data_IF_903047768052
#
_entry.id   IF_903047768052
#
_cell.length_a   1.000
_cell.length_b   1.000
_cell.length_c   1.000
_cell.angle_alpha   90.00
_cell.angle_beta   90.00
_cell.angle_gamma   90.00
#
_symmetry.space_group_name_H-M   'P 1'
#
loop_
_entity.id
_entity.type
_entity.pdbx_description
1 polymer ?
#
# COMPACT_ATOMS: atom_id res chain seq x y z
N UNK A 1 -44.41 -25.95 -18.81
CA UNK A 1 -43.26 -26.98 -18.81
C UNK A 1 -42.37 -25.30 -17.72
N UNK A 2 -42.66 -25.70 -16.19
CA UNK A 2 -42.04 -24.84 -15.02
C UNK A 2 -40.39 -25.28 -15.57
N UNK A 3 -39.56 -24.53 -15.47
CA UNK A 3 -38.03 -24.65 -15.65
C UNK A 3 -37.84 -24.70 -13.76
N UNK A 4 -38.23 -25.81 -13.08
CA UNK A 4 -38.15 -25.69 -11.95
C UNK A 4 -36.31 -26.32 -12.42
N UNK A 5 -35.36 -25.50 -11.17
CA UNK A 5 -34.12 -25.69 -10.94
C UNK A 5 -32.90 -26.07 -11.57
N UNK A 6 -32.45 -25.58 -12.72
CA UNK A 6 -31.52 -25.62 -12.93
C UNK A 6 -30.50 -24.41 -11.96
N UNK A 7 -29.55 -25.15 -11.31
CA UNK A 7 -28.51 -24.18 -10.18
C UNK A 7 -27.35 -23.65 -11.62
N UNK A 8 -28.39 -22.70 -11.83
CA UNK A 8 -27.55 -21.66 -12.55
C UNK A 8 -26.27 -20.91 -11.88
N UNK A 9 -25.86 -21.11 -11.76
CA UNK A 9 -23.96 -20.21 -11.28
C UNK A 9 -24.31 -19.11 -11.88
N UNK A 10 -24.36 -18.19 -11.11
CA UNK A 10 -24.44 -16.60 -10.86
C UNK A 10 -22.77 -16.43 -10.58
N UNK A 11 -22.56 -15.74 -11.49
CA UNK A 11 -20.82 -15.41 -11.36
C UNK A 11 -20.91 -13.16 -11.68
N UNK A 12 -21.14 -12.18 -10.57
CA UNK A 12 -21.54 -11.42 -10.95
C UNK A 12 -20.52 -10.37 -11.06
N UNK A 13 -20.56 -9.28 -11.57
CA UNK A 13 -19.63 -8.76 -11.75
C UNK A 13 -19.56 -7.87 -10.24
N UNK A 14 -17.92 -7.93 -9.42
CA UNK A 14 -17.71 -6.92 -8.46
C UNK A 14 -16.81 -5.64 -8.86
N UNK A 15 -17.48 -4.09 -8.18
CA UNK A 15 -16.67 -3.24 -8.07
C UNK A 15 -15.89 -3.29 -7.01
N UNK A 16 -14.85 -2.76 -7.54
CA UNK A 16 -13.42 -2.20 -6.31
C UNK A 16 -13.20 -0.61 -6.47
N UNK A 17 -12.71 0.11 -5.58
CA UNK A 17 -12.07 1.25 -5.43
C UNK A 17 -10.50 1.13 -5.04
N UNK A 18 -9.88 2.09 -5.39
CA UNK A 18 -8.27 1.93 -4.72
C UNK A 18 -8.02 2.86 -4.07
N UNK A 19 -7.44 2.33 -3.12
CA UNK A 19 -6.82 3.12 -1.57
C UNK A 19 -6.34 4.83 -2.17
N UNK A 20 -6.28 5.53 -1.17
CA UNK A 20 -5.53 6.72 -1.51
C UNK A 20 -4.68 6.82 -1.27
N UNK A 21 -3.74 7.33 -2.83
CA UNK A 21 -2.13 7.25 -3.14
C UNK A 21 -2.18 6.25 -3.81
N UNK A 22 -2.60 5.21 -4.63
CA UNK A 22 -2.41 4.48 -5.47
C UNK A 22 -2.86 4.85 -7.05
N UNK A 23 -1.94 4.67 -8.12
CA UNK A 23 -2.51 5.06 -9.22
C UNK A 23 -3.21 4.05 -9.50
N UNK A 24 -3.82 4.90 -10.80
CA UNK A 24 -4.87 3.66 -11.79
C UNK A 24 -6.36 4.02 -11.28
N UNK A 25 -7.04 3.13 -12.30
CA UNK A 25 -8.19 2.86 -11.79
C UNK A 25 -8.50 1.18 -11.50
N UNK A 26 -9.18 0.47 -10.62
CA UNK A 26 -9.34 -0.33 -10.36
C UNK A 26 -10.81 -1.19 -10.93
N UNK A 27 -10.23 -2.21 -11.99
CA UNK A 27 -11.21 -2.79 -12.88
C UNK A 27 -12.09 -3.62 -12.37
N UNK A 28 -13.51 -3.90 -12.34
CA UNK A 28 -14.36 -4.72 -11.76
C UNK A 28 -13.74 -5.74 -12.24
N UNK A 29 -14.30 -6.58 -11.39
CA UNK A 29 -13.85 -8.27 -11.97
C UNK A 29 -14.79 -9.47 -11.11
N UNK A 30 -14.83 -10.20 -11.91
CA UNK A 30 -15.74 -11.53 -12.08
C UNK A 30 -15.80 -11.80 -10.48
N UNK A 31 -16.94 -12.05 -9.46
CA UNK A 31 -17.02 -12.86 -8.38
C UNK A 31 -15.83 -13.93 -8.04
N UNK A 32 -16.23 -14.91 -8.89
CA UNK A 32 -14.75 -16.11 -9.09
C UNK A 32 -13.26 -15.62 -9.43
N UNK A 33 -13.23 -14.16 -9.65
CA UNK A 33 -11.50 -13.75 -9.26
C UNK A 33 -11.44 -12.58 -8.69
N UNK A 34 -12.37 -12.56 -7.59
CA UNK A 34 -11.79 -11.44 -6.82
C UNK A 34 -11.26 -11.69 -5.66
N UNK A 35 -10.62 -12.68 -5.08
CA UNK A 35 -9.76 -13.05 -4.41
C UNK A 35 -8.21 -12.30 -4.45
N UNK A 36 -7.95 -13.28 -5.99
CA UNK A 36 -7.13 -12.66 -6.89
C UNK A 36 -6.83 -11.21 -6.80
N UNK A 37 -7.66 -10.36 -7.55
CA UNK A 37 -7.60 -8.58 -7.46
C UNK A 37 -7.30 -8.19 -6.11
N UNK A 38 -8.40 -8.53 -4.97
CA UNK A 38 -7.92 -7.79 -3.82
C UNK A 38 -6.70 -8.05 -2.81
N UNK A 39 -6.15 -9.48 -3.55
CA UNK A 39 -4.94 -9.59 -2.98
C UNK A 39 -3.67 -8.89 -3.75
N UNK A 40 -3.77 -8.81 -4.84
CA UNK A 40 -2.98 -8.26 -5.55
C UNK A 40 -2.82 -7.09 -5.23
N UNK A 41 -4.08 -5.97 -4.71
CA UNK A 41 -4.08 -4.73 -4.76
C UNK A 41 -3.52 -4.21 -3.22
N UNK A 42 -3.94 -5.57 -2.03
CA UNK A 42 -3.14 -5.00 -0.39
C UNK A 42 -1.61 -5.49 -0.88
N UNK A 43 -1.15 -6.78 -1.63
CA UNK A 43 0.05 -6.77 -1.44
C UNK A 43 0.77 -5.82 -2.01
N UNK A 44 0.15 -5.04 -2.95
CA UNK A 44 0.72 -3.38 -3.49
C UNK A 44 0.66 -2.44 -2.25
N UNK A 45 -0.77 -2.29 -1.80
CA UNK A 45 -0.92 -1.76 -0.82
C UNK A 45 0.39 -1.75 0.81
N UNK A 46 0.61 -2.78 0.75
CA UNK A 46 1.45 -3.41 1.74
C UNK A 46 3.49 -3.00 1.40
N UNK A 47 3.44 -3.35 0.62
CA UNK A 47 4.88 -3.06 0.02
C UNK A 47 5.34 -1.60 -0.71
N UNK A 48 3.89 -0.67 -0.46
CA UNK A 48 4.29 0.23 -0.22
C UNK A 48 4.23 1.22 1.01
N UNK A 49 3.72 0.75 1.64
CA UNK A 49 3.46 1.20 3.44
C UNK A 49 5.21 0.86 3.95
N UNK A 50 5.31 -0.70 3.66
CA UNK A 50 6.69 -0.74 4.15
C UNK A 50 7.72 0.18 3.30
N UNK A 51 7.96 -0.07 1.98
CA UNK A 51 9.08 1.19 1.68
C UNK A 51 8.98 2.60 1.82
N UNK A 52 7.44 3.08 2.34
CA UNK A 52 7.67 4.47 2.71
C UNK A 52 8.10 4.22 4.41
N UNK A 53 7.73 3.27 5.19
CA UNK A 53 8.37 3.33 6.68
C UNK A 53 10.30 3.22 6.30
N UNK A 54 10.37 2.13 5.84
CA UNK A 54 11.78 2.57 5.71
C UNK A 54 12.58 3.81 5.46
N UNK A 55 12.01 4.01 4.19
CA UNK A 55 12.18 5.41 3.56
C UNK A 55 12.66 6.72 4.47
N UNK A 56 11.40 6.45 5.47
CA UNK A 56 11.49 7.28 6.93
C UNK A 56 12.12 6.72 7.68
N UNK A 57 13.11 5.65 7.68
CA UNK A 57 14.13 5.09 8.93
C UNK A 57 13.04 4.58 10.10
N UNK A 58 11.95 4.40 9.74
CA UNK A 58 11.64 3.43 11.13
C UNK A 58 11.62 1.92 10.85
N UNK A 59 11.59 1.24 11.89
CA UNK A 59 11.65 -0.14 11.85
C UNK A 59 10.10 -0.69 11.64
N UNK A 60 9.85 -1.74 11.00
CA UNK A 60 8.64 -2.52 10.65
C UNK A 60 8.24 -3.64 11.70
N UNK A 61 7.71 -3.53 12.80
CA UNK A 61 7.37 -4.36 13.79
C UNK A 61 6.39 -5.45 13.61
N UNK A 62 5.44 -5.01 12.63
CA UNK A 62 4.10 -5.42 12.60
C UNK A 62 3.07 -5.68 10.96
N UNK A 63 2.91 -6.71 10.36
CA UNK A 63 2.61 -6.19 8.91
C UNK A 63 1.14 -7.20 8.89
N UNK A 64 -0.59 -6.71 8.69
CA UNK A 64 -1.24 -7.80 9.08
C UNK A 64 -2.08 -7.34 7.65
N UNK A 65 -2.82 -8.16 7.44
CA UNK A 65 -3.86 -7.58 5.96
C UNK A 65 -5.11 -8.26 6.45
N UNK A 66 -6.31 -7.90 6.47
CA UNK A 66 -7.29 -8.54 6.86
C UNK A 66 -8.60 -7.96 5.55
N UNK A 67 -9.12 -8.98 5.21
CA UNK A 67 -10.17 -9.23 3.94
C UNK A 67 -11.10 -9.33 4.68
N UNK A 68 -12.33 -8.39 3.87
CA UNK A 68 -13.25 -8.35 3.63
C UNK A 68 -13.99 -9.19 2.68
N UNK A 69 -14.66 -10.44 3.17
CA UNK A 69 -15.17 -11.14 2.67
C UNK A 69 -17.23 -11.03 2.57
N UNK A 70 -17.97 -11.10 1.10
CA UNK A 70 -19.24 -11.51 1.31
C UNK A 70 -19.55 -12.44 -0.19
N UNK A 71 -20.97 -12.39 0.54
CA UNK A 71 -21.08 -13.73 -0.60
C UNK A 71 -22.12 -12.87 -1.74
N UNK A 72 -21.37 -12.99 -2.78
CA UNK A 72 -22.40 -12.42 -4.25
C UNK A 72 -22.51 -13.65 -5.38
N UNK A 73 -23.72 -13.89 -5.32
CA UNK A 73 -24.06 -14.26 -6.35
C UNK A 73 -23.97 -16.20 -6.12
N UNK A 74 -23.27 -17.00 -6.69
CA UNK A 74 -23.03 -18.09 -6.26
C UNK A 74 -21.40 -18.40 -5.75
N UNK A 75 -20.64 -17.17 -5.29
CA UNK A 75 -19.18 -17.37 -5.04
C UNK A 75 -19.17 -16.71 -3.78
N UNK A 76 -18.08 -16.88 -2.59
CA UNK A 76 -17.85 -15.98 -2.03
C UNK A 76 -16.54 -14.99 -2.39
N UNK A 77 -17.00 -14.06 -2.11
CA UNK A 77 -16.29 -12.92 -3.19
C UNK A 77 -16.04 -11.88 -2.03
N UNK A 78 -13.93 -11.37 -2.09
CA UNK A 78 -13.24 -10.45 -1.16
C UNK A 78 -13.62 -9.44 -2.23
N UNK A 79 -14.19 -8.16 -1.31
CA UNK A 79 -14.77 -7.11 -1.72
C UNK A 79 -13.92 -5.91 -1.24
N UNK A 80 -12.61 -6.19 -0.69
CA UNK A 80 -11.46 -5.37 -0.13
C UNK A 80 -10.69 -5.90 1.10
N UNK A 81 -9.73 -5.28 1.37
CA UNK A 81 -8.95 -5.60 2.40
C UNK A 81 -8.54 -4.23 3.19
N UNK A 82 -7.70 -4.53 4.11
CA UNK A 82 -7.13 -3.43 5.00
C UNK A 82 -5.71 -3.67 5.55
N UNK A 83 -4.69 -3.49 4.94
CA UNK A 83 -3.54 -3.51 5.04
C UNK A 83 -2.80 -2.23 6.40
N UNK A 84 -2.44 -3.19 7.26
CA UNK A 84 -1.78 -2.29 8.31
C UNK A 84 -0.63 -2.45 9.03
N UNK A 85 0.26 -1.84 8.94
CA UNK A 85 2.00 -1.69 8.94
C UNK A 85 1.89 -1.25 10.10
N UNK A 86 2.64 -1.45 11.38
CA UNK A 86 2.52 -0.82 12.26
C UNK A 86 4.49 -0.83 12.52
N UNK A 87 4.55 0.48 12.77
CA UNK A 87 6.77 0.60 13.03
C UNK A 87 6.88 1.43 14.03
N UNK A 88 7.99 1.37 14.36
CA UNK A 88 9.03 1.77 15.82
C UNK A 88 9.89 2.86 15.20
N UNK A 89 10.52 4.09 15.55
CA UNK A 89 11.30 4.82 15.81
C UNK A 89 12.65 4.27 15.39
N UNK A 90 13.42 4.73 14.56
CA UNK A 90 15.12 3.66 14.93
C UNK A 90 15.75 4.62 15.68
N UNK A 91 16.63 4.49 16.57
CA UNK A 91 17.09 5.23 17.24
C UNK A 91 18.77 5.50 16.98
N UNK A 92 18.99 4.31 16.28
CA UNK A 92 20.69 4.46 15.45
C UNK A 92 20.01 5.39 13.76
N UNK A 93 18.88 5.28 13.41
CA UNK A 93 18.51 6.04 12.42
C UNK A 93 18.95 7.55 12.76
N UNK A 94 18.53 8.15 13.90
CA UNK A 94 18.58 9.40 14.40
C UNK A 94 19.56 10.03 14.70
N UNK A 95 20.05 9.37 14.87
CA UNK A 95 21.89 9.99 15.04
C UNK A 95 22.84 10.20 14.33
N UNK A 96 22.73 9.79 12.76
CA UNK A 96 23.54 9.98 12.02
C UNK A 96 22.53 11.50 10.53
N UNK A 97 21.48 11.87 11.26
CA UNK A 97 20.92 12.89 10.78
C UNK A 97 21.33 13.98 11.42
N UNK A 98 21.98 14.83 12.16
CA UNK A 98 22.33 15.50 12.72
C UNK A 98 23.87 16.26 12.71
N UNK A 99 24.31 15.72 11.40
CA UNK A 99 25.30 16.40 10.97
C UNK A 99 25.00 16.57 9.29
N UNK A 100 24.60 17.93 9.32
CA UNK A 100 25.07 18.92 8.06
C UNK A 100 26.12 19.90 8.93
N UNK A 101 27.32 19.90 7.85
CA UNK A 101 28.49 20.57 8.36
C UNK A 101 27.91 22.20 7.65
N UNK A 102 28.21 22.92 8.67
CA UNK A 102 27.60 24.74 8.58
C UNK A 102 28.63 24.66 7.57
N UNK A 103 27.84 25.43 6.50
CA UNK A 103 28.95 26.22 5.68
C UNK A 103 30.06 26.49 5.78
N UNK A 104 30.81 26.41 4.73
CA UNK A 104 32.32 27.13 4.52
C UNK A 104 32.06 28.32 4.21
N UNK A 105 32.58 29.41 5.39
CA UNK A 105 32.26 31.03 4.80
C UNK A 105 33.58 31.23 3.68
N UNK A 106 33.10 31.78 2.21
CA UNK A 106 33.80 31.89 0.88
C UNK A 106 34.69 33.40 1.61
N UNK A 107 35.51 33.74 2.50
CA UNK A 107 36.34 34.43 2.86
C UNK A 107 37.68 34.88 1.84
N UNK A 108 36.99 35.27 0.29
CA UNK A 108 37.90 35.60 -0.74
C UNK A 108 38.42 37.58 -0.08
N UNK A 109 38.96 37.58 0.51
CA UNK A 109 39.58 39.09 1.14
C UNK A 109 40.55 39.33 1.79
N UNK A 110 41.87 38.92 0.67
CA UNK A 110 42.75 39.17 1.73
C UNK A 110 44.24 40.15 0.36
N UNK A 111 43.55 41.59 0.13
CA UNK A 111 44.59 42.90 -0.49
C UNK A 111 45.84 42.31 -0.09
N UNK A 112 46.76 43.15 -0.70
CA UNK A 112 47.80 44.05 -1.04
C UNK A 112 48.83 43.94 -1.79
N UNK A 113 49.10 45.42 -2.88
CA UNK A 113 49.74 46.10 -2.60
C UNK A 113 51.45 45.47 -3.19
N UNK A 114 51.64 45.85 -4.20
CA UNK A 114 52.92 46.38 -4.73
C UNK A 114 52.75 47.02 -6.40
#
# INVERSE_FOLDING_TARGET
MRLDSIHIINNPYTYYRLDPGEPGIAPPTPASQSTFTVFSQESRNRNRLQAEALAEGKEVIFVNTEYKVRKNGSFVTVVGGTTTVITRENEESNSNKLQVPEEIPNNSDTSQIQ
#
